data_IF_708144435908
#
_entry.id   IF_708144435908
#
_cell.length_a   1.000
_cell.length_b   1.000
_cell.length_c   1.000
_cell.angle_alpha   90.00
_cell.angle_beta   90.00
_cell.angle_gamma   90.00
#
_symmetry.space_group_name_H-M   'P 1'
#
loop_
_entity.id
_entity.type
_entity.pdbx_description
1 polymer ?
#
# COMPACT_ATOMS: atom_id res chain seq x y z
N UNK A 1 7.87 -4.04 -13.94
CA UNK A 1 7.48 -5.28 -13.19
C UNK A 1 8.66 -4.31 -11.77
N UNK A 2 7.98 -4.70 -10.58
CA UNK A 2 8.66 -3.55 -9.34
C UNK A 2 9.57 -4.91 -9.13
N UNK A 3 10.93 -3.76 -8.75
CA UNK A 3 12.26 -5.29 -8.43
C UNK A 3 13.07 -3.95 -7.37
N UNK A 4 13.54 -4.84 -6.72
CA UNK A 4 15.03 -3.91 -6.01
C UNK A 4 13.94 -3.35 -4.49
N UNK A 5 14.79 -2.23 -3.60
CA UNK A 5 14.61 -1.93 -2.59
C UNK A 5 13.09 -0.58 -2.90
N UNK A 6 12.54 -0.65 -2.70
CA UNK A 6 10.88 0.01 -2.44
C UNK A 6 10.78 0.92 -0.96
N UNK A 7 11.68 1.49 -0.47
CA UNK A 7 11.38 1.88 1.08
C UNK A 7 9.91 2.93 1.52
N UNK A 8 9.18 2.56 2.37
CA UNK A 8 7.78 2.80 2.66
C UNK A 8 8.37 4.35 3.05
N UNK A 9 7.73 5.51 2.65
CA UNK A 9 8.03 6.62 3.22
C UNK A 9 7.09 6.72 4.26
N UNK A 10 7.87 7.69 5.63
CA UNK A 10 7.07 7.92 6.71
C UNK A 10 6.51 9.31 6.44
N UNK A 11 5.51 9.25 7.30
CA UNK A 11 4.74 10.72 7.44
C UNK A 11 5.43 11.66 8.39
N UNK A 12 5.96 12.73 8.32
CA UNK A 12 6.65 13.53 8.97
C UNK A 12 5.29 14.46 9.74
N UNK A 13 5.19 14.42 10.65
CA UNK A 13 4.75 15.51 11.41
C UNK A 13 5.23 16.50 12.57
N UNK A 14 4.20 17.70 12.43
CA UNK A 14 4.64 18.92 13.39
C UNK A 14 4.67 18.61 14.94
N UNK A 15 4.68 19.46 15.60
CA UNK A 15 4.78 19.26 17.42
C UNK A 15 2.73 19.05 17.67
N UNK A 16 2.25 19.72 16.57
CA UNK A 16 0.91 19.70 17.43
C UNK A 16 -0.19 18.59 16.49
N UNK A 17 0.75 17.68 15.38
CA UNK A 17 0.29 16.64 15.24
C UNK A 17 -0.21 16.85 13.63
N UNK A 18 -0.34 18.28 12.57
CA UNK A 18 -0.49 18.17 11.59
C UNK A 18 0.80 17.52 10.79
N UNK A 19 0.29 17.22 9.74
CA UNK A 19 1.10 17.08 8.59
C UNK A 19 2.33 17.74 8.07
N UNK A 20 3.35 17.51 8.01
CA UNK A 20 4.69 18.27 7.62
C UNK A 20 5.36 17.97 6.62
N UNK A 21 4.33 19.11 5.37
CA UNK A 21 4.91 18.31 4.22
C UNK A 21 5.95 18.87 3.53
N UNK A 22 6.82 19.71 4.12
CA UNK A 22 7.91 19.79 3.73
C UNK A 22 8.95 18.83 4.16
N UNK A 23 8.96 18.51 5.08
CA UNK A 23 9.97 17.23 5.60
C UNK A 23 9.44 15.91 4.74
N UNK A 24 7.87 15.96 4.63
CA UNK A 24 7.46 14.63 3.47
C UNK A 24 8.04 14.96 2.19
N UNK A 25 8.32 16.11 1.57
CA UNK A 25 9.45 16.15 0.76
C UNK A 25 10.87 15.62 0.24
N UNK A 26 11.25 16.52 1.77
CA UNK A 26 12.74 15.85 1.66
C UNK A 26 13.32 14.31 1.79
N UNK A 27 12.19 13.58 2.83
CA UNK A 27 12.12 12.36 2.83
C UNK A 27 11.88 11.53 1.52
N UNK A 28 11.26 12.48 0.56
CA UNK A 28 11.60 11.59 -0.77
C UNK A 28 12.44 11.61 -1.41
N UNK A 29 13.28 13.07 -1.28
CA UNK A 29 13.83 13.10 -2.10
C UNK A 29 15.08 12.69 -1.53
N UNK A 30 15.44 12.52 -0.43
CA UNK A 30 16.18 11.41 0.62
C UNK A 30 16.40 9.86 -0.04
N UNK A 31 15.05 9.42 -0.23
CA UNK A 31 14.88 7.97 -0.76
C UNK A 31 15.47 8.10 -1.67
N UNK A 32 15.12 8.78 -3.09
CA UNK A 32 15.61 8.74 -4.35
C UNK A 32 16.90 8.58 -4.35
N UNK A 33 18.05 9.81 -3.78
CA UNK A 33 18.59 9.98 -3.33
C UNK A 33 20.16 9.06 -2.89
N UNK A 34 19.05 7.89 -2.55
CA UNK A 34 19.63 6.83 -1.88
C UNK A 34 19.60 5.73 -1.99
N UNK A 35 19.10 5.69 -3.60
CA UNK A 35 19.04 4.62 -4.47
C UNK A 35 18.08 3.62 -4.76
N UNK A 36 17.03 4.49 -3.99
CA UNK A 36 15.59 3.70 -3.75
C UNK A 36 15.27 2.94 -5.27
N UNK A 37 14.82 1.84 -5.30
CA UNK A 37 14.17 1.81 -6.78
C UNK A 37 12.73 1.93 -7.08
N UNK A 38 11.94 1.83 -5.98
CA UNK A 38 10.61 2.84 -5.92
C UNK A 38 10.11 3.45 -4.63
N UNK A 39 8.89 3.76 -4.41
CA UNK A 39 8.77 4.44 -3.42
C UNK A 39 7.32 3.75 -2.82
N UNK A 40 6.99 3.64 -1.86
CA UNK A 40 5.59 3.05 -1.38
C UNK A 40 5.06 4.14 -0.67
N UNK A 41 3.67 4.48 -0.46
CA UNK A 41 2.99 5.28 0.34
C UNK A 41 1.58 5.48 0.09
N UNK A 42 0.67 4.90 1.04
CA UNK A 42 0.56 5.18 2.47
C UNK A 42 0.95 3.50 2.40
N UNK A 43 1.91 3.04 3.95
CA UNK A 43 1.76 1.81 4.47
C UNK A 43 1.57 2.02 6.03
N UNK A 44 1.75 0.69 6.65
CA UNK A 44 1.83 0.59 8.07
C UNK A 44 2.66 1.74 8.69
N UNK A 45 4.04 1.85 8.03
CA UNK A 45 5.43 2.17 8.56
C UNK A 45 5.34 4.06 8.15
N UNK A 46 3.71 4.07 7.06
CA UNK A 46 3.43 5.73 7.16
C UNK A 46 2.48 6.08 8.07
N UNK A 47 2.11 5.42 8.91
CA UNK A 47 1.03 5.65 10.26
C UNK A 47 -0.16 5.33 8.82
N UNK A 48 -0.46 5.00 8.06
CA UNK A 48 -1.66 5.47 7.41
C UNK A 48 -3.20 5.51 8.04
N UNK A 49 -3.35 4.50 9.60
CA UNK A 49 -4.20 4.87 9.91
C UNK A 49 -4.21 5.90 10.95
N UNK A 50 -3.48 6.84 11.49
CA UNK A 50 -3.04 8.25 11.60
C UNK A 50 -4.41 9.44 10.75
N UNK A 51 -4.01 8.90 9.56
CA UNK A 51 -4.17 9.92 8.57
C UNK A 51 -5.31 10.07 7.97
N UNK A 52 -6.22 11.57 7.82
CA UNK A 52 -7.72 11.04 7.13
C UNK A 52 -7.58 10.63 5.36
N UNK A 53 -8.97 10.31 5.17
CA UNK A 53 -8.73 10.02 3.89
C UNK A 53 -8.49 11.08 2.58
N UNK A 54 -8.49 12.56 3.45
CA UNK A 54 -8.23 13.74 2.78
C UNK A 54 -6.59 14.21 2.68
N UNK A 55 -6.47 13.34 3.76
CA UNK A 55 -4.60 13.32 4.21
C UNK A 55 -3.93 12.61 3.30
N UNK A 56 -4.73 11.76 3.28
CA UNK A 56 -3.89 10.52 2.12
C UNK A 56 -3.71 10.43 1.24
N UNK A 57 -4.98 11.01 0.68
CA UNK A 57 -5.24 11.27 -1.34
C UNK A 57 -4.58 12.58 -1.43
N UNK A 58 -3.98 13.99 -0.55
CA UNK A 58 -3.52 15.08 -0.94
C UNK A 58 -1.75 13.96 -1.00
N UNK A 59 -1.37 13.91 0.14
CA UNK A 59 -0.16 13.29 0.26
C UNK A 59 0.20 12.55 -0.52
N UNK A 60 -0.14 11.20 -1.03
CA UNK A 60 -0.01 10.42 -2.18
C UNK A 60 -0.19 11.38 -3.64
N UNK A 61 -0.97 12.50 -4.12
CA UNK A 61 -0.84 13.50 -5.26
C UNK A 61 0.50 14.01 -5.11
N UNK A 62 0.80 14.24 -3.58
CA UNK A 62 2.63 15.11 -3.52
C UNK A 62 3.67 14.37 -3.93
N UNK A 63 3.25 12.84 -3.44
CA UNK A 63 4.55 11.99 -3.75
C UNK A 63 4.40 11.87 -5.19
N UNK A 64 3.76 11.59 -6.12
CA UNK A 64 4.15 11.19 -7.23
C UNK A 64 4.34 12.50 -8.14
N UNK A 65 3.75 13.54 -8.14
CA UNK A 65 4.44 14.87 -8.22
C UNK A 65 5.32 15.22 -7.73
N UNK A 66 5.95 14.94 -6.68
CA UNK A 66 7.40 14.94 -6.22
C UNK A 66 8.35 14.24 -6.77
N UNK A 67 7.96 12.96 -7.12
CA UNK A 67 8.93 12.25 -7.63
C UNK A 67 9.01 12.24 -9.26
N UNK A 68 8.15 12.83 -9.92
CA UNK A 68 7.88 12.91 -11.50
C UNK A 68 8.47 11.97 -12.47
N UNK A 69 8.16 10.82 -11.83
CA UNK A 69 8.48 10.10 -12.76
C UNK A 69 9.84 9.48 -12.98
N UNK A 70 10.65 9.60 -11.81
CA UNK A 70 12.43 9.47 -11.49
C UNK A 70 12.08 7.63 -11.05
N UNK A 71 11.31 7.16 -9.96
CA UNK A 71 11.26 5.90 -9.38
C UNK A 71 9.80 5.78 -9.60
N UNK A 72 9.76 4.64 -10.01
CA UNK A 72 8.20 3.89 -9.90
C UNK A 72 7.69 4.63 -8.11
N UNK A 73 6.36 4.58 -8.32
CA UNK A 73 5.34 4.74 -6.85
C UNK A 73 4.45 3.93 -6.90
N UNK A 74 4.01 3.09 -5.86
CA UNK A 74 3.06 1.95 -5.08
C UNK A 74 2.10 2.76 -3.80
N UNK A 75 1.17 3.03 -4.57
CA UNK A 75 0.04 3.81 -3.69
C UNK A 75 -0.28 2.79 -2.68
N UNK A 76 -0.31 2.79 -1.38
CA UNK A 76 -1.23 2.23 -0.39
C UNK A 76 -3.14 2.27 -0.11
N UNK A 77 -4.09 1.45 -0.32
CA UNK A 77 -5.30 1.68 -0.94
C UNK A 77 -6.04 0.77 0.66
N UNK A 78 -4.92 0.69 1.58
CA UNK A 78 -5.79 -0.19 2.65
C UNK A 78 -6.96 0.63 3.32
N UNK A 79 -7.79 -0.14 3.75
CA UNK A 79 -8.90 0.26 4.26
C UNK A 79 -9.63 -0.97 4.75
N UNK A 80 -10.31 -0.56 5.82
CA UNK A 80 -11.50 -2.12 6.48
C UNK A 80 -12.82 -1.60 5.76
N UNK A 81 -13.12 -0.44 5.37
CA UNK A 81 -14.22 -0.22 4.30
C UNK A 81 -14.06 -0.31 2.75
N UNK A 82 -14.40 -1.24 1.83
CA UNK A 82 -14.51 -1.19 0.56
C UNK A 82 -14.52 -0.17 -0.31
N UNK A 83 -15.76 0.56 0.25
CA UNK A 83 -15.48 1.82 -0.83
C UNK A 83 -14.59 2.64 -0.39
N UNK A 84 -14.09 2.75 0.32
CA UNK A 84 -12.76 3.94 0.63
C UNK A 84 -11.68 3.07 -0.18
N UNK A 85 -11.24 1.94 0.22
CA UNK A 85 -10.68 1.21 -0.49
C UNK A 85 -10.87 1.22 -2.31
N UNK A 86 -11.55 0.96 -2.73
CA UNK A 86 -12.13 1.61 -4.17
C UNK A 86 -11.53 2.97 -4.62
N UNK A 87 -12.09 3.96 -3.95
CA UNK A 87 -11.88 5.23 -3.85
C UNK A 87 -10.41 5.60 -3.87
N UNK A 88 -9.91 5.21 -3.29
CA UNK A 88 -8.13 5.34 -3.21
C UNK A 88 -7.54 4.63 -4.37
N UNK A 89 -8.27 3.59 -4.89
CA UNK A 89 -7.15 2.55 -5.84
C UNK A 89 -7.53 3.39 -6.94
N UNK A 90 -9.06 3.67 -7.52
CA UNK A 90 -8.78 4.83 -8.29
C UNK A 90 -8.14 6.20 -8.77
N UNK A 91 -7.69 6.85 -7.63
CA UNK A 91 -7.08 7.77 -7.50
C UNK A 91 -5.90 7.41 -7.79
N UNK A 92 -5.31 6.17 -7.16
CA UNK A 92 -3.85 6.15 -7.42
C UNK A 92 -3.69 5.57 -9.09
N UNK A 93 -4.79 4.87 -9.87
CA UNK A 93 -4.69 4.98 -11.33
C UNK A 93 -4.71 6.20 -12.24
N UNK A 94 -5.64 7.00 -11.84
CA UNK A 94 -5.49 8.29 -12.36
C UNK A 94 -3.96 9.30 -12.18
N UNK A 95 -3.82 8.87 -10.96
CA UNK A 95 -2.06 9.74 -10.44
C UNK A 95 -1.14 8.70 -11.29
N UNK A 96 -1.17 8.13 -11.96
CA UNK A 96 -0.55 7.28 -12.61
C UNK A 96 0.75 6.05 -11.85
N UNK A 97 0.26 5.50 -10.73
CA UNK A 97 0.93 4.86 -9.92
C UNK A 97 1.24 3.67 -10.69
N UNK A 98 2.39 3.04 -10.20
CA UNK A 98 2.58 1.55 -10.94
C UNK A 98 2.13 0.34 -10.40
N UNK A 99 2.04 0.81 -9.22
CA UNK A 99 0.94 -0.51 -8.62
C UNK A 99 0.36 -0.08 -7.42
N UNK A 100 -0.66 -0.42 -6.82
CA UNK A 100 -1.30 -0.27 -5.25
C UNK A 100 -0.78 -1.44 -4.33
N UNK A 101 -0.84 -1.32 -3.32
CA UNK A 101 -0.42 -1.72 -1.65
C UNK A 101 -1.96 -2.18 -1.17
N UNK A 102 -2.05 -3.14 -0.78
CA UNK A 102 -3.44 -3.39 -0.06
C UNK A 102 -2.85 -4.54 1.02
N UNK A 103 -2.93 -3.99 2.54
CA UNK A 103 -3.26 -4.50 4.03
C UNK A 103 -4.60 -5.31 3.47
N UNK A 104 -4.86 -6.88 3.59
CA UNK A 104 -5.59 -7.54 4.09
C UNK A 104 -5.97 -6.81 5.45
N UNK A 105 -7.45 -6.76 5.21
CA UNK A 105 -7.71 -6.05 6.91
C UNK A 105 -7.91 -7.14 7.68
N UNK A 106 -7.63 -7.05 9.39
CA UNK A 106 -8.00 -8.05 10.48
C UNK A 106 -9.12 -8.38 10.75
N UNK A 107 -10.26 -7.50 10.14
CA UNK A 107 -11.65 -8.09 10.04
C UNK A 107 -11.50 -9.37 9.20
N UNK A 108 -10.90 -9.57 8.36
CA UNK A 108 -10.91 -11.01 7.67
C UNK A 108 -10.02 -12.15 7.94
N UNK A 109 -9.05 -12.03 9.13
CA UNK A 109 -8.72 -12.84 9.95
C UNK A 109 -9.02 -14.39 10.07
N UNK A 110 -10.29 -14.03 10.02
CA UNK A 110 -10.96 -15.91 9.98
C UNK A 110 -11.62 -15.63 8.99
N UNK A 111 -11.91 -15.29 7.97
CA UNK A 111 -12.92 -15.00 6.49
C UNK A 111 -11.65 -15.01 5.86
N UNK A 112 -10.95 -15.85 5.08
CA UNK A 112 -10.48 -16.19 3.53
C UNK A 112 -11.58 -15.44 2.27
N UNK A 113 -12.48 -16.15 2.27
CA UNK A 113 -13.27 -15.74 1.62
C UNK A 113 -13.74 -15.02 1.38
N UNK A 114 -14.26 -14.02 2.60
CA UNK A 114 -14.42 -12.49 2.55
C UNK A 114 -13.27 -11.69 2.24
N UNK A 115 -12.06 -11.73 2.51
CA UNK A 115 -10.59 -11.12 2.15
C UNK A 115 -10.72 -11.35 0.39
N UNK A 116 -10.61 -12.70 0.14
CA UNK A 116 -10.75 -13.14 -1.41
C UNK A 116 -11.24 -11.98 -2.27
N UNK A 117 -12.59 -11.64 -1.57
CA UNK A 117 -13.97 -11.51 -2.40
C UNK A 117 -13.59 -9.81 -2.24
N UNK A 118 -12.97 -9.31 -1.52
CA UNK A 118 -12.80 -7.62 -1.11
C UNK A 118 -11.24 -7.70 -1.82
N UNK A 119 -11.02 -8.59 -1.81
CA UNK A 119 -9.09 -8.22 -2.58
C UNK A 119 -9.90 -8.05 -4.11
N UNK A 120 -10.50 -9.25 -4.81
CA UNK A 120 -11.30 -8.72 -6.50
C UNK A 120 -12.27 -7.80 -6.73
N UNK A 121 -12.61 -7.30 -5.05
CA UNK A 121 -13.75 -5.89 -5.85
C UNK A 121 -12.80 -4.98 -6.27
N UNK A 122 -11.65 -4.70 -5.29
CA UNK A 122 -10.63 -3.66 -5.56
C UNK A 122 -9.88 -3.91 -7.19
N UNK A 123 -9.71 -5.42 -7.37
CA UNK A 123 -8.67 -5.64 -8.97
C UNK A 123 -9.90 -5.36 -9.83
N UNK A 124 -11.15 -5.52 -10.01
CA UNK A 124 -12.00 -5.27 -10.70
C UNK A 124 -12.22 -3.73 -11.35
N UNK A 125 -11.81 -2.65 -9.91
CA UNK A 125 -11.97 -1.80 -10.16
C UNK A 125 -10.81 -0.44 -10.79
N UNK A 126 -9.83 -1.22 -11.25
CA UNK A 126 -8.47 -0.89 -11.50
C UNK A 126 -7.87 -1.60 -12.19
N UNK A 127 -7.08 -1.02 -12.91
CA UNK A 127 -5.95 -1.95 -14.20
C UNK A 127 -4.43 -2.07 -13.35
N UNK A 128 -4.30 -1.78 -12.13
CA UNK A 128 -3.06 -1.77 -11.69
C UNK A 128 -2.96 -2.53 -11.21
N UNK A 129 -1.26 -3.46 -10.87
CA UNK A 129 -0.77 -4.68 -10.20
C UNK A 129 -0.94 -4.07 -9.18
N UNK A 130 -1.73 -5.24 -8.25
CA UNK A 130 -1.38 -5.03 -6.67
C UNK A 130 -0.46 -6.29 -5.85
N UNK A 131 0.06 -5.04 -4.99
CA UNK A 131 0.77 -5.54 -4.17
C UNK A 131 0.02 -5.74 -2.67
N UNK A 132 -0.23 -7.12 -2.25
CA UNK A 132 -0.80 -7.56 -1.51
C UNK A 132 0.06 -7.91 -0.35
N UNK A 133 -0.53 -7.18 0.94
CA UNK A 133 0.20 -7.13 2.48
C UNK A 133 -0.50 -8.32 3.06
N UNK A 134 0.37 -9.28 3.66
CA UNK A 134 0.47 -10.37 4.77
C UNK A 134 1.03 -9.87 5.84
N UNK A 135 0.07 -9.15 6.57
CA UNK A 135 0.66 -8.47 8.11
C UNK A 135 -0.19 -9.38 9.56
N UNK A 136 0.37 -9.19 10.51
CA UNK A 136 0.10 -10.16 11.44
C UNK A 136 -1.04 -9.46 12.50
N UNK A 137 -1.45 -9.74 12.83
CA UNK A 137 -2.44 -8.78 14.00
C UNK A 137 -1.94 -8.47 14.78
N UNK A 138 -2.71 -7.23 15.37
CA UNK A 138 -3.82 -6.69 14.92
C UNK A 138 -3.87 -5.89 13.74
N UNK A 139 -2.74 -5.73 12.98
CA UNK A 139 -2.83 -4.84 12.07
C UNK A 139 -3.29 -5.13 10.69
N UNK A 140 -3.34 -6.58 10.36
CA UNK A 140 -3.39 -7.26 9.36
C UNK A 140 -4.43 -8.46 9.86
N UNK A 141 -4.69 -9.66 8.73
CA UNK A 141 -5.71 -10.79 8.95
C UNK A 141 -4.86 -11.69 8.92
N UNK A 142 -3.30 -11.53 9.19
CA UNK A 142 -2.60 -12.86 9.22
C UNK A 142 -3.08 -14.01 8.22
N UNK A 143 -3.40 -13.80 6.68
CA UNK A 143 -3.82 -15.34 6.20
C UNK A 143 -2.94 -15.68 6.38
N UNK A 144 -3.30 -18.01 6.30
CA UNK A 144 -2.19 -18.83 6.00
C UNK A 144 -1.41 -18.51 4.60
N UNK A 145 -0.65 -19.52 4.56
CA UNK A 145 -0.18 -19.46 3.17
C UNK A 145 -0.83 -20.02 2.10
N UNK A 146 -1.64 -20.99 2.43
CA UNK A 146 -2.65 -21.47 1.24
C UNK A 146 -3.50 -20.56 0.77
N UNK A 147 -3.96 -19.58 1.40
CA UNK A 147 -5.27 -18.61 1.23
C UNK A 147 -4.38 -17.31 0.54
N UNK A 148 -3.31 -16.85 0.60
CA UNK A 148 -2.64 -16.08 0.27
C UNK A 148 -2.23 -16.30 -1.49
N UNK A 149 -1.69 -17.85 -1.58
CA UNK A 149 -1.26 -18.54 -3.02
C UNK A 149 -2.37 -18.45 -3.43
N UNK A 150 -3.62 -18.98 -2.81
CA UNK A 150 -4.82 -19.12 -3.55
C UNK A 150 -5.45 -17.69 -3.85
N UNK A 151 -5.26 -16.49 -3.10
CA UNK A 151 -5.62 -15.48 -4.23
C UNK A 151 -4.33 -15.11 -4.91
N UNK A 152 -3.32 -15.36 -5.26
CA UNK A 152 -2.58 -14.69 -6.03
C UNK A 152 -2.72 -15.86 -7.32
N UNK A 153 -3.44 -16.77 -7.31
CA UNK A 153 -3.93 -17.90 -8.59
C UNK A 153 -4.95 -16.73 -9.01
N UNK A 154 -5.85 -16.59 -7.83
CA UNK A 154 -7.50 -16.35 -8.41
C UNK A 154 -7.74 -15.03 -8.95
N UNK A 155 -6.65 -14.34 -8.63
CA UNK A 155 -6.72 -12.58 -8.99
C UNK A 155 -5.52 -12.20 -9.66
N UNK A 156 -5.67 -12.33 -11.10
CA UNK A 156 -4.26 -12.30 -12.09
C UNK A 156 -3.18 -10.97 -11.69
N UNK A 157 -4.62 -9.18 -11.42
CA UNK A 157 -3.68 -8.02 -10.88
C UNK A 157 -2.67 -8.46 -9.85
N UNK A 158 -3.01 -9.56 -8.93
CA UNK A 158 -1.81 -9.64 -7.79
C UNK A 158 -0.67 -10.62 -8.20
N UNK A 159 0.50 -9.23 -8.17
CA UNK A 159 1.49 -9.58 -8.96
C UNK A 159 2.82 -9.48 -7.97
N UNK A 160 2.19 -9.02 -6.70
CA UNK A 160 2.89 -9.09 -5.49
C UNK A 160 2.70 -9.12 -4.57
N UNK A 161 3.90 -10.00 -3.33
CA UNK A 161 3.10 -9.62 -1.85
C UNK A 161 4.51 -9.59 -1.08
N UNK A 162 3.73 -8.77 -0.19
CA UNK A 162 4.26 -8.21 1.04
C UNK A 162 3.97 -8.64 2.07
N UNK A 163 4.89 -10.17 2.76
CA UNK A 163 4.79 -10.50 3.40
C UNK A 163 5.33 -10.13 4.57
N UNK A 164 5.06 -10.07 5.86
CA UNK A 164 5.35 -9.80 7.13
C UNK A 164 5.32 -10.72 8.52
N UNK A 165 4.81 -12.04 8.18
CA UNK A 165 4.00 -12.57 8.96
C UNK A 165 6.00 -13.42 9.48
N UNK A 166 6.17 -13.29 10.79
CA UNK A 166 7.45 -13.78 11.17
C UNK A 166 7.43 -15.62 11.28
N UNK A 167 8.34 -16.51 11.38
CA UNK A 167 9.92 -16.22 10.22
C UNK A 167 9.09 -15.68 8.88
N UNK A 168 9.05 -14.81 8.06
CA UNK A 168 8.78 -14.74 6.81
C UNK A 168 9.69 -15.87 5.76
N UNK A 169 10.62 -16.27 5.97
CA UNK A 169 11.43 -17.12 4.89
C UNK A 169 10.96 -18.21 5.26
N UNK A 170 10.30 -18.52 6.25
CA UNK A 170 9.46 -20.11 5.96
C UNK A 170 8.27 -20.20 5.36
N UNK A 171 7.18 -19.02 4.77
CA UNK A 171 6.36 -18.83 4.68
C UNK A 171 6.11 -19.16 3.18
#
# INVERSE_FOLDING_TARGET
>A
MLRGVLPIVPTPFHADGTVDGESFDRVIEYGIAAGAHGLVFPAIASEYFTLSDEERRSLSQRLVRRVAGRVPVVIGVSSPEPEVALGLAKQAEELGAQAVLMLVPAVFAKAPEEALAYIRSVSRAVGLPIMLQNAPAPLGADLPVDAVARICREIDQVRYVKEEGAPSGQR
#
